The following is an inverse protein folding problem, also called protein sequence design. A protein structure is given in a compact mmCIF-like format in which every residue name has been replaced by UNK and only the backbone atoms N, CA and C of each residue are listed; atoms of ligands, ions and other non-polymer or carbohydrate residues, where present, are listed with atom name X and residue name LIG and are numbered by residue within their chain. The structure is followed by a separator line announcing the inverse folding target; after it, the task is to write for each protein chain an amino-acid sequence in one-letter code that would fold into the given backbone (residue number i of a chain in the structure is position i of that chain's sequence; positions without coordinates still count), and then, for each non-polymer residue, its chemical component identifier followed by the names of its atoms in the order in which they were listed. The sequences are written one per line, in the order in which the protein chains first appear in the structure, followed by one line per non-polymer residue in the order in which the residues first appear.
data_IF_997612115972
#
_entry.id   IF_997612115972
#
_cell.length_a   1.000
_cell.length_b   1.000
_cell.length_c   1.000
_cell.angle_alpha   90.00
_cell.angle_beta   90.00
_cell.angle_gamma   90.00
#
_symmetry.space_group_name_H-M   'P 1'
#
loop_
_entity.id
_entity.type
_entity.pdbx_description
1 polymer ?
#
# COMPACT_ATOMS: atom_id res chain seq x y z
N UNK A 1 30.20 3.79 14.45
CA UNK A 1 28.35 2.82 14.43
C UNK A 1 27.41 4.39 14.24
N UNK A 2 27.33 5.03 12.83
CA UNK A 2 26.24 6.28 13.10
C UNK A 2 25.69 6.77 11.59
N UNK A 3 25.58 5.71 10.47
CA UNK A 3 25.66 6.01 9.21
C UNK A 3 24.21 4.95 8.82
N UNK A 4 23.67 4.13 9.56
CA UNK A 4 22.67 3.40 9.12
C UNK A 4 21.04 4.10 9.38
N UNK A 5 21.14 5.16 9.95
CA UNK A 5 19.94 4.94 11.28
C UNK A 5 19.29 6.06 10.06
N UNK A 6 20.27 6.66 9.34
CA UNK A 6 19.30 8.43 8.22
C UNK A 6 18.79 7.79 6.83
N UNK A 7 19.19 6.55 6.91
CA UNK A 7 18.79 6.07 5.14
C UNK A 7 17.29 4.99 5.38
N UNK A 8 16.93 4.85 6.46
CA UNK A 8 15.57 4.36 7.02
C UNK A 8 14.65 5.24 7.41
N UNK A 9 14.66 6.50 7.58
CA UNK A 9 13.71 7.75 7.51
C UNK A 9 13.14 8.21 6.49
N UNK A 10 13.80 8.09 5.17
CA UNK A 10 13.38 8.43 4.06
C UNK A 10 12.26 8.29 3.25
N UNK A 11 11.78 7.07 4.56
CA UNK A 11 10.21 6.31 4.06
C UNK A 11 9.18 6.52 4.65
N UNK A 12 9.33 7.43 5.71
CA UNK A 12 8.25 8.01 6.63
C UNK A 12 8.15 9.50 5.94
N UNK A 13 6.97 9.25 4.92
CA UNK A 13 6.49 10.96 5.12
C UNK A 13 5.39 11.17 5.75
N UNK A 14 6.11 11.95 6.28
CA UNK A 14 5.94 13.06 7.36
C UNK A 14 5.89 14.47 6.44
N UNK A 15 5.19 14.49 5.70
CA UNK A 15 4.56 15.82 4.66
C UNK A 15 4.24 16.70 5.66
N UNK A 16 3.79 17.91 6.08
CA UNK A 16 2.88 18.67 7.20
C UNK A 16 1.92 18.95 6.15
N UNK A 17 0.67 18.89 6.88
CA UNK A 17 -0.64 18.87 6.65
C UNK A 17 -1.22 19.89 5.39
N UNK A 18 -0.14 20.36 4.89
CA UNK A 18 -0.80 21.64 4.11
C UNK A 18 -0.68 22.00 2.27
N UNK A 19 -1.13 21.23 1.62
CA UNK A 19 -1.41 20.92 0.69
C UNK A 19 -2.23 19.51 0.05
N UNK A 20 -3.53 19.63 -0.73
CA UNK A 20 -4.17 19.00 -1.64
C UNK A 20 -5.41 17.77 -1.01
N UNK A 21 -6.53 17.76 -0.69
CA UNK A 21 -7.66 17.42 -0.10
C UNK A 21 -7.59 16.04 -1.12
N UNK A 22 -7.19 16.12 -2.39
CA UNK A 22 -7.47 15.17 -3.60
C UNK A 22 -6.85 13.98 -3.43
N UNK A 23 -5.75 13.84 -2.34
CA UNK A 23 -4.45 12.88 -2.53
C UNK A 23 -4.58 12.62 -1.60
N UNK A 24 -5.41 12.75 -0.55
CA UNK A 24 -5.53 12.48 0.79
C UNK A 24 -5.94 10.96 1.17
N UNK A 25 -7.49 10.94 0.13
CA UNK A 25 -8.22 9.07 0.55
C UNK A 25 -7.35 8.35 0.21
N UNK A 26 -6.85 8.50 -1.04
CA UNK A 26 -5.90 7.02 -1.48
C UNK A 26 -4.91 7.05 -0.41
N UNK A 27 -3.94 8.34 0.21
CA UNK A 27 -3.15 8.13 1.17
C UNK A 27 -3.32 7.78 2.83
N UNK A 28 -4.58 7.80 3.07
CA UNK A 28 -5.33 7.23 4.30
C UNK A 28 -5.53 5.46 4.04
N UNK A 29 -5.97 5.08 2.76
CA UNK A 29 -6.19 3.90 2.15
C UNK A 29 -4.88 3.49 2.59
N UNK A 30 -3.65 3.57 2.11
CA UNK A 30 -2.53 3.07 1.84
C UNK A 30 -1.64 2.88 3.34
N UNK A 31 -2.34 3.92 4.17
CA UNK A 31 -1.76 3.66 5.89
C UNK A 31 -2.57 2.67 6.53
N UNK A 32 -3.92 2.69 5.89
CA UNK A 32 -5.26 1.71 6.55
C UNK A 32 -4.67 0.46 6.32
N UNK A 33 -4.24 0.04 4.66
CA UNK A 33 -3.81 -1.17 4.24
C UNK A 33 -2.42 -1.85 4.87
N UNK A 34 -1.28 -0.64 5.31
CA UNK A 34 -0.14 -0.82 6.21
C UNK A 34 -0.72 -1.32 7.34
N UNK A 35 -1.47 -1.39 8.17
CA UNK A 35 -1.96 -1.23 9.45
C UNK A 35 -2.71 -2.85 8.96
N UNK A 36 -3.76 -2.95 8.07
CA UNK A 36 -3.93 -4.13 7.82
C UNK A 36 -2.54 -5.39 7.84
N UNK A 37 -1.47 -5.26 7.10
CA UNK A 37 -0.09 -5.50 6.83
C UNK A 37 0.18 -5.96 7.93
N UNK A 38 0.77 -5.28 9.00
CA UNK A 38 1.00 -5.24 10.37
C UNK A 38 0.18 -6.25 11.20
N UNK A 39 -0.71 -6.15 11.55
CA UNK A 39 -1.64 -7.21 11.97
C UNK A 39 -1.54 -8.61 11.79
N UNK A 40 -1.29 -8.51 9.40
CA UNK A 40 -1.43 -10.06 9.74
C UNK A 40 -0.18 -10.82 9.86
N UNK A 41 1.40 -9.46 10.32
CA UNK A 41 2.30 -10.93 10.57
C UNK A 41 2.06 -10.53 11.53
N UNK A 42 1.65 -9.87 12.88
CA UNK A 42 1.93 -9.78 14.00
C UNK A 42 0.82 -11.25 14.09
N UNK A 43 -0.40 -11.70 13.98
CA UNK A 43 -1.06 -12.67 13.77
C UNK A 43 -0.42 -13.94 13.39
N UNK A 44 0.36 -13.67 12.31
CA UNK A 44 1.18 -15.25 12.03
C UNK A 44 2.01 -15.27 12.88
N UNK A 45 3.13 -14.41 13.64
CA UNK A 45 3.96 -14.83 15.00
C UNK A 45 3.45 -14.97 15.85
N UNK A 46 1.92 -14.91 16.36
CA UNK A 46 1.32 -15.40 17.76
C UNK A 46 0.79 -16.80 17.37
N UNK A 47 0.27 -16.69 16.16
CA UNK A 47 0.16 -18.17 15.91
C UNK A 47 0.96 -19.33 15.80
N UNK A 48 2.19 -19.04 15.42
CA UNK A 48 3.53 -19.96 15.02
C UNK A 48 3.84 -19.76 16.71
N UNK A 49 3.93 -19.29 17.70
CA UNK A 49 4.31 -19.21 18.97
C UNK A 49 3.16 -19.89 19.93
N UNK A 50 1.99 -19.82 19.57
CA UNK A 50 0.62 -20.39 20.08
C UNK A 50 1.26 -22.08 19.40
N UNK A 51 1.54 -22.42 18.66
CA UNK A 51 1.69 -23.97 18.18
C UNK A 51 2.49 -24.49 18.67
N UNK A 52 3.63 -23.63 18.73
CA UNK A 52 5.03 -23.99 19.47
C UNK A 52 5.17 -24.61 21.03
N UNK A 53 3.91 -23.86 21.41
CA UNK A 53 3.77 -23.92 23.27
C UNK A 53 2.98 -25.33 22.85
N UNK A 54 2.21 -25.31 22.36
CA UNK A 54 1.19 -26.13 22.11
C UNK A 54 2.06 -27.48 22.26
N UNK A 55 2.96 -27.73 20.98
CA UNK A 55 3.73 -28.83 20.95
C UNK A 55 4.68 -29.13 22.10
N UNK A 56 5.12 -28.40 23.16
CA UNK A 56 5.78 -27.95 24.10
C UNK A 56 4.63 -29.09 25.07
N UNK A 57 3.91 -28.47 25.33
CA UNK A 57 2.98 -28.50 26.51
C UNK A 57 2.72 -30.13 26.24
N UNK A 58 2.28 -30.17 25.07
CA UNK A 58 2.12 -32.16 24.80
C UNK A 58 2.98 -32.90 24.99
N UNK A 59 4.68 -32.47 24.25
CA UNK A 59 5.53 -33.67 24.49
C UNK A 59 5.61 -34.22 26.39
N UNK A 60 4.59 -33.14 27.18
CA UNK A 60 5.30 -33.71 28.98
C UNK A 60 3.89 -34.80 29.06
N UNK A 61 2.59 -34.67 28.34
CA UNK A 61 1.51 -35.51 28.47
C UNK A 61 1.45 -36.65 28.13
N UNK A 62 2.40 -37.30 27.68
CA UNK A 62 2.42 -38.60 27.32
C UNK A 62 2.39 -39.01 25.76
N UNK A 63 3.13 -40.07 24.99
CA UNK A 63 3.16 -40.41 23.57
C UNK A 63 1.86 -40.33 22.88
N UNK A 64 0.34 -40.78 23.83
CA UNK A 64 -1.06 -40.40 22.86
C UNK A 64 -1.44 -38.75 22.29
N UNK A 65 -0.96 -38.43 23.56
CA UNK A 65 -1.14 -36.53 23.38
C UNK A 65 -0.63 -35.93 22.84
N UNK A 66 1.17 -36.04 22.71
CA UNK A 66 1.80 -35.98 21.57
C UNK A 66 1.59 -35.93 20.55
N UNK A 67 1.17 -37.37 20.10
CA UNK A 67 0.94 -37.32 18.76
C UNK A 67 -0.06 -36.66 18.23
N UNK A 68 -1.34 -36.31 19.22
CA UNK A 68 -2.51 -35.61 18.90
C UNK A 68 -1.77 -33.72 18.38
N UNK A 69 -1.90 -34.19 19.73
CA UNK A 69 -1.16 -32.52 19.87
C UNK A 69 -0.14 -31.92 18.80
N UNK A 70 0.62 -32.40 18.41
CA UNK A 70 1.60 -32.24 17.83
C UNK A 70 1.42 -32.11 16.13
N UNK A 71 0.66 -33.41 16.30
CA UNK A 71 0.27 -32.88 14.73
C UNK A 71 -0.88 -31.87 14.21
N UNK A 72 -1.31 -31.68 15.23
CA UNK A 72 -2.55 -30.58 15.84
C UNK A 72 -1.51 -29.11 15.52
N UNK A 73 -0.43 -29.38 16.47
CA UNK A 73 0.52 -28.12 16.38
C UNK A 73 1.04 -28.09 14.91
N UNK A 74 1.37 -28.46 14.13
CA UNK A 74 2.07 -28.75 12.48
C UNK A 74 0.93 -28.18 11.82
N UNK A 75 -0.71 -28.40 12.01
CA UNK A 75 -1.60 -28.00 11.37
C UNK A 75 -2.07 -26.26 11.36
N UNK A 76 -1.58 -25.90 12.32
CA UNK A 76 -1.90 -24.54 13.09
C UNK A 76 -0.68 -23.74 12.20
N UNK A 77 0.91 -24.33 12.89
CA UNK A 77 1.83 -23.60 11.68
C UNK A 77 1.64 -23.99 10.26
N UNK A 78 1.16 -24.55 9.49
CA UNK A 78 0.64 -24.42 8.19
C UNK A 78 0.32 -23.17 8.19
N UNK A 79 -1.01 -22.99 8.79
CA UNK A 79 -2.00 -21.91 8.77
C UNK A 79 -1.48 -20.57 8.98
N UNK A 80 -0.73 -20.61 10.03
CA UNK A 80 0.87 -19.24 10.23
C UNK A 80 1.09 -19.02 8.48
N UNK A 81 1.69 -19.81 8.16
CA UNK A 81 2.36 -19.40 6.89
C UNK A 81 1.47 -18.93 5.66
N UNK A 82 0.37 -19.44 5.66
CA UNK A 82 -0.58 -18.83 5.05
C UNK A 82 -0.68 -17.71 5.08
N UNK A 83 -1.19 -16.98 6.42
CA UNK A 83 -1.17 -15.87 6.65
C UNK A 83 -0.02 -15.03 6.21
N UNK A 84 1.62 -15.47 6.84
CA UNK A 84 2.75 -14.83 6.13
C UNK A 84 2.67 -14.37 4.48
N UNK A 85 2.22 -15.95 3.71
CA UNK A 85 2.05 -15.70 2.69
C UNK A 85 1.08 -14.45 2.30
N UNK A 86 -0.47 -14.16 2.68
CA UNK A 86 -1.05 -13.51 2.76
C UNK A 86 -0.64 -11.91 2.60
N UNK A 87 0.45 -11.69 3.70
CA UNK A 87 1.01 -10.37 4.06
C UNK A 87 1.56 -10.34 3.11
N UNK A 88 2.65 -10.96 2.04
CA UNK A 88 3.25 -10.66 1.10
C UNK A 88 2.26 -10.16 -0.06
N UNK A 89 1.45 -10.76 -0.46
CA UNK A 89 0.58 -10.23 -1.24
C UNK A 89 -0.05 -8.62 -1.02
N UNK A 90 -0.42 -8.54 0.30
CA UNK A 90 -0.77 -7.46 1.29
C UNK A 90 0.37 -6.40 -0.03
N UNK A 91 1.44 -6.67 0.89
CA UNK A 91 2.78 -5.90 0.18
C UNK A 91 2.55 -5.28 -1.13
N UNK A 92 2.57 -6.34 -1.98
CA UNK A 92 2.40 -6.33 -3.58
C UNK A 92 1.70 -4.97 -3.82
N UNK A 93 0.18 -5.49 -3.61
CA UNK A 93 -1.02 -4.88 -3.56
C UNK A 93 -0.92 -3.29 -2.99
N UNK A 94 0.48 -2.91 -2.43
CA UNK A 94 0.28 -1.82 -1.43
C UNK A 94 1.28 -1.04 -2.62
N UNK A 95 1.52 -1.83 -3.55
CA UNK A 95 2.80 -1.27 -4.44
C UNK A 95 2.05 -0.64 -5.44
N UNK A 96 1.13 -1.29 -5.74
CA UNK A 96 0.25 -0.64 -6.72
C UNK A 96 -0.48 0.58 -6.58
N UNK A 97 -1.12 0.65 -5.24
CA UNK A 97 -1.55 1.93 -4.93
C UNK A 97 -0.89 3.00 -4.43
N UNK A 98 0.32 2.98 -4.20
CA UNK A 98 1.78 4.18 -4.15
C UNK A 98 2.02 4.71 -5.42
N UNK A 99 1.61 3.71 -6.42
CA UNK A 99 2.34 4.09 -7.82
C UNK A 99 1.34 4.85 -8.52
N UNK A 100 -0.42 4.82 -8.30
CA UNK A 100 -0.93 5.51 -8.32
C UNK A 100 -0.67 6.72 -7.75
N UNK A 101 -1.01 7.32 -6.10
CA UNK A 101 -0.30 8.12 -5.67
C UNK A 101 0.97 9.34 -6.21
N UNK A 102 1.91 8.55 -6.68
CA UNK A 102 2.85 9.00 -7.00
C UNK A 102 2.87 9.82 -8.57
N UNK A 103 2.06 9.06 -9.23
CA UNK A 103 1.60 9.47 -10.60
C UNK A 103 0.51 11.22 -10.01
N UNK A 104 -0.42 10.71 -9.38
CA UNK A 104 -1.37 11.70 -8.99
C UNK A 104 -0.79 13.26 -8.83
N UNK A 105 0.45 12.89 -7.62
CA UNK A 105 1.59 13.73 -7.13
C UNK A 105 1.95 14.62 -8.25
N UNK A 106 2.52 13.90 -9.55
CA UNK A 106 3.00 15.17 -10.25
C UNK A 106 2.28 15.25 -11.75
N UNK A 107 0.95 14.71 -11.13
CA UNK A 107 0.12 15.70 -12.13
C UNK A 107 -0.62 17.07 -11.22
N UNK A 108 -0.44 16.94 -10.10
CA UNK A 108 -0.93 17.85 -9.02
C UNK A 108 0.31 19.01 -9.37
N UNK A 109 1.92 18.56 -8.92
CA UNK A 109 3.07 19.42 -9.42
C UNK A 109 3.03 20.20 -11.05
N UNK A 110 2.17 19.54 -12.01
CA UNK A 110 1.90 20.47 -13.24
C UNK A 110 0.84 21.54 -12.95
N UNK A 111 -0.14 21.05 -12.50
CA UNK A 111 -0.90 21.90 -11.89
C UNK A 111 -0.75 23.26 -11.26
N UNK A 112 0.30 22.57 -10.40
CA UNK A 112 0.77 24.14 -9.47
C UNK A 112 1.74 24.74 -9.99
N UNK A 113 2.78 24.48 -10.99
CA UNK A 113 3.40 25.09 -11.90
C UNK A 113 2.71 25.83 -13.06
N UNK A 114 1.51 25.28 -13.34
CA UNK A 114 0.53 26.30 -14.15
C UNK A 114 0.03 27.27 -13.82
N UNK A 115 -0.41 26.88 -12.33
CA UNK A 115 -0.84 28.29 -11.40
C UNK A 115 0.09 29.28 -11.07
N UNK A 116 1.39 28.54 -10.83
CA UNK A 116 2.17 29.63 -10.65
C UNK A 116 2.79 30.65 -11.93
N UNK A 117 2.71 30.00 -13.39
CA UNK A 117 2.83 31.17 -14.70
C UNK A 117 1.44 31.80 -14.75
N UNK A 118 0.53 31.50 -14.32
CA UNK A 118 -0.60 32.61 -14.76
C UNK A 118 -0.43 33.48 -13.53
N UNK A 119 -0.10 33.49 -12.42
CA UNK A 119 0.52 34.27 -11.57
C UNK A 119 1.47 35.38 -12.08
N UNK A 120 2.48 34.43 -12.29
CA UNK A 120 3.80 35.23 -13.02
C UNK A 120 3.12 36.11 -14.57
N UNK A 121 2.32 35.67 -15.24
CA UNK A 121 1.72 36.36 -16.15
C UNK A 121 1.05 37.77 -15.87
N UNK A 122 0.18 37.86 -15.11
CA UNK A 122 -0.30 38.56 -14.61
C UNK A 122 0.10 39.87 -13.58
N UNK A 123 1.30 39.25 -12.77
CA UNK A 123 1.51 40.10 -12.59
C UNK A 123 3.04 41.02 -13.88
N UNK A 124 3.29 40.30 -14.76
CA UNK A 124 3.90 41.06 -16.05
C UNK A 124 3.20 41.61 -16.65
N UNK A 125 2.25 41.24 -16.65
CA UNK A 125 0.73 42.51 -17.50
C UNK A 125 0.50 43.40 -16.39
N UNK A 126 0.52 43.58 -15.26
CA UNK A 126 0.23 44.54 -14.41
C UNK A 126 1.44 45.64 -14.53
N UNK A 127 2.73 45.16 -14.41
CA UNK A 127 3.71 46.09 -14.65
C UNK A 127 3.77 46.52 -16.04
N UNK A 128 3.81 46.02 -16.65
CA UNK A 128 3.58 46.32 -18.30
C UNK A 128 2.83 47.39 -18.32
N UNK A 129 1.23 47.06 -18.41
CA UNK A 129 0.11 48.96 -18.53
C UNK A 129 0.99 49.78 -17.17
N UNK A 130 1.58 49.60 -16.66
CA UNK A 130 1.68 50.51 -15.91
C UNK A 130 3.07 51.23 -16.04
N UNK A 131 4.02 50.44 -16.91
CA UNK A 131 5.08 50.66 -17.64
C UNK A 131 5.21 51.93 -18.79
N UNK A 132 3.52 51.37 -19.78
CA UNK A 132 3.66 52.31 -20.91
C UNK A 132 3.30 53.39 -21.07
N UNK A 133 3.44 54.08 -19.61
CA UNK A 133 3.58 55.80 -19.66
C UNK A 133 4.96 55.97 -19.80
N UNK A 134 6.22 55.37 -19.77
CA UNK A 134 7.51 55.82 -19.85
C UNK A 134 8.81 55.31 -20.37
N UNK A 135 8.62 53.94 -20.76
CA UNK A 135 9.69 53.00 -20.74
C UNK A 135 10.09 52.63 -22.39
N UNK A 136 11.44 52.89 -22.87
CA UNK A 136 12.33 51.99 -23.81
C UNK A 136 11.84 49.98 -24.04
N UNK A 137 11.93 49.27 -22.57
CA UNK A 137 11.77 48.32 -22.55
C UNK A 137 10.30 47.48 -22.95
N UNK A 138 9.58 48.07 -23.76
CA UNK A 138 7.96 47.73 -24.01
C UNK A 138 7.97 46.17 -24.64
N UNK A 139 8.83 46.02 -25.95
CA UNK A 139 9.61 44.86 -26.99
C UNK A 139 9.56 44.00 -25.55
N UNK A 140 11.04 43.77 -24.79
CA UNK A 140 11.11 42.82 -23.90
C UNK A 140 10.03 42.25 -23.24
N UNK A 141 9.29 42.88 -22.78
CA UNK A 141 8.06 42.68 -21.70
C UNK A 141 6.70 41.88 -22.20
N UNK A 142 6.75 42.53 -24.02
CA UNK A 142 5.99 41.43 -24.54
C UNK A 142 6.33 40.24 -24.95
N UNK A 143 7.46 40.03 -25.39
CA UNK A 143 8.44 39.27 -25.20
C UNK A 143 8.46 38.49 -24.61
N UNK A 144 8.53 38.49 -23.23
CA UNK A 144 8.19 37.75 -22.25
C UNK A 144 7.04 37.03 -21.43
N UNK A 145 6.11 38.18 -21.83
CA UNK A 145 4.94 37.90 -21.69
C UNK A 145 4.41 36.80 -22.72
N UNK A 146 4.48 36.73 -23.85
CA UNK A 146 4.49 35.72 -25.00
C UNK A 146 4.86 33.97 -24.80
N UNK A 147 5.91 35.01 -24.68
CA UNK A 147 6.75 32.93 -23.93
C UNK A 147 6.22 32.59 -22.50
N UNK A 148 5.78 33.15 -21.93
CA UNK A 148 4.72 32.98 -19.99
C UNK A 148 3.43 32.39 -21.13
N UNK A 149 3.18 32.83 -22.09
CA UNK A 149 1.74 32.63 -22.68
C UNK A 149 2.11 31.20 -23.58
N UNK A 150 2.96 30.72 -24.09
CA UNK A 150 3.41 29.48 -24.69
C UNK A 150 3.80 28.95 -23.80
N UNK A 151 4.19 28.77 -22.81
CA UNK A 151 4.79 27.98 -21.41
C UNK A 151 3.41 27.25 -20.58
N UNK A 152 2.56 28.14 -20.67
CA UNK A 152 0.69 27.96 -20.40
C UNK A 152 0.07 27.08 -21.30
N UNK A 153 0.17 27.30 -22.34
CA UNK A 153 -0.45 26.19 -23.42
C UNK A 153 0.10 24.94 -23.67
N UNK A 154 1.93 25.05 -23.95
CA UNK A 154 2.18 23.73 -23.35
C UNK A 154 1.88 22.73 -22.09
N UNK A 155 1.77 23.29 -21.22
CA UNK A 155 1.44 23.12 -19.98
C UNK A 155 -0.12 22.43 -19.65
N UNK A 156 -1.13 23.26 -20.23
CA UNK A 156 -2.21 22.55 -20.55
C UNK A 156 -2.57 21.69 -21.47
N UNK A 157 -1.88 21.66 -22.36
CA UNK A 157 -1.47 20.00 -23.02
C UNK A 157 -1.20 19.33 -22.62
N UNK A 158 0.19 18.96 -21.70
CA UNK A 158 0.58 18.09 -20.90
C UNK A 158 -0.04 17.78 -19.40
N UNK A 159 -1.02 18.70 -19.38
CA UNK A 159 -2.11 18.34 -18.07
C UNK A 159 -3.08 18.08 -18.43
N UNK A 160 -4.03 17.88 -19.59
CA UNK A 160 -4.80 17.31 -20.06
C UNK A 160 -4.96 15.85 -20.55
N UNK A 161 -3.66 15.98 -21.33
CA UNK A 161 -2.92 14.34 -21.81
C UNK A 161 -2.71 13.43 -20.08
N UNK A 162 -1.97 13.31 -19.54
CA UNK A 162 -1.46 12.95 -18.59
C UNK A 162 -3.34 12.61 -17.42
N UNK A 163 -3.90 14.02 -16.94
CA UNK A 163 -4.96 13.46 -16.88
C UNK A 163 -5.58 12.37 -17.58
N UNK A 164 -5.89 12.27 -19.05
CA UNK A 164 -6.61 11.49 -19.36
C UNK A 164 -5.98 10.19 -19.20
N UNK A 165 -4.49 10.39 -19.15
CA UNK A 165 -3.84 9.06 -19.25
C UNK A 165 -4.17 8.29 -17.75
N UNK A 166 -3.99 9.03 -16.58
CA UNK A 166 -4.09 9.01 -15.39
C UNK A 166 -5.44 8.11 -15.05
N UNK A 167 -6.31 8.52 -15.67
CA UNK A 167 -7.84 7.78 -15.17
C UNK A 167 -7.78 6.20 -15.84
N UNK A 168 -7.32 5.88 -16.81
CA UNK A 168 -7.55 4.43 -16.96
C UNK A 168 -6.25 3.69 -16.75
N UNK A 169 -5.52 4.60 -16.03
CA UNK A 169 -4.02 4.02 -15.38
C UNK A 169 -4.87 3.75 -14.13
N UNK A 170 -5.12 4.19 -13.06
CA UNK A 170 -5.88 4.24 -11.85
C UNK A 170 -6.45 2.95 -12.30
N UNK A 171 -7.53 2.81 -13.20
CA UNK A 171 -8.75 1.72 -13.39
C UNK A 171 -8.26 0.21 -13.34
N UNK A 172 -6.93 0.68 -14.30
CA UNK A 172 -5.39 -0.94 -14.45
C UNK A 172 -5.21 -1.07 -13.08
N UNK A 173 -4.36 -0.28 -12.41
CA UNK A 173 -3.68 -0.61 -10.94
C UNK A 173 -4.92 -1.19 -10.23
N UNK A 174 -6.36 0.16 -10.06
CA UNK A 174 -7.18 -0.66 -9.16
C UNK A 174 -7.60 -1.95 -9.42
N UNK A 175 -7.94 -2.09 -10.50
CA UNK A 175 -8.02 -4.17 -10.86
C UNK A 175 -6.69 -4.91 -10.95
N UNK A 176 -5.63 -4.43 -10.84
CA UNK A 176 -4.74 -5.28 -10.66
C UNK A 176 -4.83 -5.70 -8.80
N UNK A 177 -4.76 -4.87 -8.13
CA UNK A 177 -4.57 -4.73 -6.50
C UNK A 177 -5.72 -5.35 -6.08
N UNK A 178 -7.00 -5.35 -6.72
CA UNK A 178 -8.13 -5.65 -6.10
C UNK A 178 -8.00 -7.28 -6.50
N UNK A 179 -7.63 -8.25 -7.65
CA UNK A 179 -7.19 -9.17 -7.84
C UNK A 179 -5.97 -9.88 -6.93
N UNK A 180 -5.46 -9.12 -6.73
CA UNK A 180 -4.09 -9.75 -5.78
C UNK A 180 -4.87 -9.83 -4.26
N UNK A 181 -5.46 -8.88 -3.71
CA UNK A 181 -5.94 -8.46 -2.75
C UNK A 181 -7.51 -10.04 -2.70
N UNK A 182 -8.17 -10.12 -3.34
CA UNK A 182 -9.00 -11.29 -3.47
C UNK A 182 -8.33 -12.46 -3.64
N UNK A 183 -7.52 -12.61 -4.51
CA UNK A 183 -6.75 -13.90 -5.12
C UNK A 183 -5.81 -13.89 -3.63
N UNK A 184 -5.32 -13.59 -3.06
CA UNK A 184 -4.76 -13.75 -2.05
C UNK A 184 -5.22 -14.34 -0.98
N UNK A 185 -6.33 -13.28 -0.23
CA UNK A 185 -7.46 -13.95 0.85
C UNK A 185 -8.04 -15.23 0.38
N UNK A 186 -8.25 -15.61 -0.93
CA UNK A 186 -8.91 -17.15 -1.49
C UNK A 186 -8.23 -17.99 -1.06
N UNK A 187 -7.01 -18.18 -1.51
CA UNK A 187 -5.81 -18.66 -1.37
C UNK A 187 -5.54 -19.28 0.04
N UNK A 188 -5.65 -17.60 1.07
CA UNK A 188 -5.49 -17.62 2.59
C UNK A 188 -6.43 -18.61 3.05
N UNK A 189 -7.75 -18.61 2.90
CA UNK A 189 -9.16 -19.11 3.44
C UNK A 189 -9.08 -20.33 3.31
N UNK A 190 -9.12 -20.96 1.76
CA UNK A 190 -8.65 -22.13 1.31
C UNK A 190 -7.19 -23.41 1.60
N UNK A 191 -6.27 -23.18 2.09
CA UNK A 191 -5.46 -23.53 2.79
C UNK A 191 -5.94 -23.48 4.59
N UNK A 192 -6.53 -22.31 5.02
CA UNK A 192 -6.71 -22.39 6.04
C UNK A 192 -8.18 -23.57 6.41
N UNK A 193 -9.05 -23.86 5.55
CA UNK A 193 -10.19 -23.99 5.10
C UNK A 193 -9.59 -26.12 5.54
N UNK A 194 -8.32 -26.08 4.67
CA UNK A 194 -7.58 -27.98 4.45
C UNK A 194 -7.05 -28.01 6.16
N UNK A 195 -6.89 -26.98 6.79
CA UNK A 195 -5.98 -26.79 7.73
C UNK A 195 -6.91 -27.20 8.86
N UNK A 196 -7.81 -26.81 9.07
CA UNK A 196 -9.40 -27.02 10.04
C UNK A 196 -9.91 -28.34 9.29
N UNK A 197 -10.00 -29.02 8.82
CA UNK A 197 -10.83 -30.34 8.29
C UNK A 197 -9.61 -31.18 8.37
N UNK A 198 -8.66 -31.22 8.02
CA UNK A 198 -7.44 -32.05 8.41
C UNK A 198 -7.34 -32.05 10.39
N UNK A 199 -7.55 -31.09 11.13
CA UNK A 199 -7.03 -30.89 12.73
C UNK A 199 -8.56 -31.83 13.27
N UNK A 200 -9.73 -31.09 12.82
CA UNK A 200 -10.95 -32.02 12.97
C UNK A 200 -10.92 -33.50 12.93
N UNK A 201 -10.59 -34.15 11.67
CA UNK A 201 -10.09 -35.49 11.36
C UNK A 201 -8.65 -36.14 12.29
N UNK A 202 -7.87 -34.94 12.78
CA UNK A 202 -6.64 -35.83 13.63
C UNK A 202 -7.34 -35.65 15.22
N UNK A 203 -8.13 -35.15 15.80
CA UNK A 203 -8.55 -35.45 16.90
C UNK A 203 -10.06 -36.27 16.76
N UNK A 204 -10.86 -36.57 15.86
CA UNK A 204 -12.11 -37.14 15.79
C UNK A 204 -11.64 -38.54 15.33
N UNK A 205 -10.40 -39.33 14.31
CA UNK A 205 -9.88 -40.07 14.29
C UNK A 205 -8.97 -40.70 15.87
N UNK A 206 -8.14 -39.76 16.29
CA UNK A 206 -7.53 -40.71 16.75
C UNK A 206 -7.68 -40.62 18.82
N UNK A 207 -8.57 -39.62 19.46
CA UNK A 207 -9.36 -39.65 20.22
C UNK A 207 -10.70 -40.09 20.61
N UNK A 208 -11.06 -40.66 19.27
CA UNK A 208 -12.36 -41.73 19.27
C UNK A 208 -11.41 -43.46 19.63
N UNK A 209 -10.68 -43.61 19.38
CA UNK A 209 -9.49 -44.74 19.32
C UNK A 209 -9.30 -44.67 20.93
N UNK A 210 -8.94 -43.81 21.67
CA UNK A 210 -8.51 -43.55 23.08
C UNK A 210 -9.69 -43.42 24.24
N UNK A 211 -10.94 -43.60 23.77
CA UNK A 211 -11.99 -43.62 24.51
C UNK A 211 -12.72 -45.49 24.34
N UNK A 212 -12.00 -46.26 23.70
CA UNK A 212 -12.62 -47.57 23.52
C UNK A 212 -11.75 -48.00 25.05
N UNK A 213 -12.76 -49.07 26.04
CA UNK A 213 -11.51 -49.50 26.71
C UNK A 213 -10.94 -50.98 26.37
N UNK A 214 -9.54 -50.78 26.46
CA UNK A 214 -8.59 -51.82 26.36
C UNK A 214 -8.63 -53.20 26.76
N UNK A 215 -9.54 -53.96 26.11
CA UNK A 215 -9.36 -55.35 26.39
C UNK A 215 -8.29 -56.03 27.05
#
# INVERSE_FOLDING_TARGET
MLKNAATKLAHSSTLPSLGNKELKPLQDLIIAEKTVLNSLQKLSTDFTKAADTLKVWASNEGEELEDILGASSQLLQQFSVALTQYSSYQYAMREHMKAVRDREEALEELKRRRRNLITKSESANKKADRSSKFSKNLAEQRDLANRIREQIEVLDEEIMREETALKDYKRRKARAWMEIKFGGLLECCEKGSVACDFGKMVINVRMAFLSQPRR
#
